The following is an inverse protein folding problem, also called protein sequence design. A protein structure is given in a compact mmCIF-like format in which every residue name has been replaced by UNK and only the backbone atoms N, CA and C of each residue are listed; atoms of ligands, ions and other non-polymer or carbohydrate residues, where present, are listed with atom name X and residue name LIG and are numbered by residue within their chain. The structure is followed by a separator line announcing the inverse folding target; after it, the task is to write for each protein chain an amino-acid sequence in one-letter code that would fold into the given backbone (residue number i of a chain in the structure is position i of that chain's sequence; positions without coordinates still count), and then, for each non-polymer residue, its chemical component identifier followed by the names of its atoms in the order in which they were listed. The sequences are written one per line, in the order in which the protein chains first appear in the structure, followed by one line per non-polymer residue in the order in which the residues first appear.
data_IF_991645425244
#
_entry.id   IF_991645425244
#
_cell.length_a   1.000
_cell.length_b   1.000
_cell.length_c   1.000
_cell.angle_alpha   90.00
_cell.angle_beta   90.00
_cell.angle_gamma   90.00
#
_symmetry.space_group_name_H-M   'P 1'
#
loop_
_entity.id
_entity.type
_entity.pdbx_description
1 polymer ?
#
# COMPACT_ATOMS: atom_id res chain seq x y z
N UNK A 1 8.21 36.25 38.48
CA UNK A 1 7.15 35.29 39.26
C UNK A 1 6.67 33.84 38.82
N UNK A 2 7.01 32.74 39.43
CA UNK A 2 6.66 31.32 38.90
C UNK A 2 5.18 30.95 38.36
N UNK A 3 4.26 31.59 39.22
CA UNK A 3 2.53 31.40 38.27
C UNK A 3 2.40 31.87 37.23
N UNK A 4 2.92 32.94 36.75
CA UNK A 4 3.07 33.47 35.27
C UNK A 4 3.79 32.97 34.21
N UNK A 5 4.70 31.66 34.96
CA UNK A 5 5.42 31.06 33.68
C UNK A 5 4.97 30.66 31.92
N UNK A 6 3.65 30.19 31.92
CA UNK A 6 2.94 29.99 31.09
C UNK A 6 2.34 30.89 30.17
N UNK A 7 3.28 32.41 30.42
CA UNK A 7 2.69 33.34 29.72
C UNK A 7 3.94 33.94 29.15
N UNK A 8 5.48 32.94 28.81
CA UNK A 8 6.45 33.03 28.34
C UNK A 8 7.48 33.92 29.10
N UNK A 9 8.43 34.38 28.29
CA UNK A 9 9.30 34.93 29.05
C UNK A 9 8.92 36.25 29.29
N UNK A 10 9.29 37.10 30.43
CA UNK A 10 9.02 38.63 30.96
C UNK A 10 10.08 39.29 30.07
N UNK A 11 9.43 39.93 29.26
CA UNK A 11 10.39 40.96 28.57
C UNK A 11 10.86 41.85 28.82
N UNK A 12 12.17 42.01 28.99
CA UNK A 12 13.09 43.21 29.46
C UNK A 12 13.42 44.19 28.09
N UNK A 13 13.80 45.20 28.89
CA UNK A 13 14.42 46.35 28.34
C UNK A 13 14.88 46.01 27.12
N UNK A 14 15.93 45.54 26.67
CA UNK A 14 16.57 44.78 25.55
C UNK A 14 15.38 44.39 24.63
N UNK A 15 15.12 43.20 24.82
CA UNK A 15 13.39 42.81 24.57
C UNK A 15 12.07 43.18 23.80
N UNK A 16 12.19 44.62 24.21
CA UNK A 16 10.91 45.81 24.35
C UNK A 16 11.66 46.68 23.30
N UNK A 17 12.93 47.10 22.95
CA UNK A 17 13.80 47.66 22.03
C UNK A 17 13.81 47.05 20.85
N UNK A 18 14.35 45.69 20.59
CA UNK A 18 13.52 44.83 19.51
C UNK A 18 12.22 44.88 18.94
N UNK A 19 11.50 44.99 19.71
CA UNK A 19 10.23 44.71 19.30
C UNK A 19 9.86 45.97 18.90
N UNK A 20 10.07 46.88 19.29
CA UNK A 20 9.78 48.22 19.10
C UNK A 20 10.30 48.58 17.43
N UNK A 21 11.92 48.30 17.36
CA UNK A 21 12.40 48.21 16.18
C UNK A 21 11.83 47.89 14.96
N UNK A 22 11.51 46.28 15.43
CA UNK A 22 10.51 45.47 14.41
C UNK A 22 9.28 46.33 14.20
N UNK A 23 8.64 46.52 15.05
CA UNK A 23 7.09 47.14 15.10
C UNK A 23 7.52 48.65 13.78
N UNK A 24 8.38 49.85 14.51
CA UNK A 24 8.33 50.64 13.34
C UNK A 24 8.85 50.11 12.17
N UNK A 25 9.95 49.27 11.77
CA UNK A 25 10.38 48.94 10.40
C UNK A 25 9.15 48.40 9.83
N UNK A 26 8.12 47.42 10.57
CA UNK A 26 6.40 47.11 9.80
C UNK A 26 5.99 48.20 9.09
N UNK A 27 6.01 49.02 10.10
CA UNK A 27 4.92 50.45 10.16
C UNK A 27 5.57 50.97 8.91
N UNK A 28 6.85 51.61 8.76
CA UNK A 28 7.69 52.35 8.16
C UNK A 28 7.64 51.53 6.45
N UNK A 29 7.85 50.08 6.47
CA UNK A 29 7.37 49.08 4.84
C UNK A 29 5.81 49.78 4.77
N UNK A 30 4.82 49.41 5.27
CA UNK A 30 3.51 49.32 5.39
C UNK A 30 3.26 51.04 4.67
N UNK A 31 3.64 51.68 5.43
CA UNK A 31 3.24 53.01 5.16
C UNK A 31 4.06 53.53 3.61
N UNK A 32 5.08 53.13 3.07
CA UNK A 32 5.64 52.66 2.20
C UNK A 32 5.09 52.05 0.55
N UNK A 33 4.31 51.25 1.15
CA UNK A 33 3.56 50.37 0.46
C UNK A 33 1.88 51.11 -0.14
N UNK A 34 1.62 51.64 0.80
CA UNK A 34 0.44 52.61 0.68
C UNK A 34 0.48 53.63 0.03
N UNK A 35 1.71 54.28 -0.02
CA UNK A 35 1.95 55.57 -0.74
C UNK A 35 2.53 55.01 -2.25
N UNK A 36 2.85 53.81 -2.41
CA UNK A 36 3.12 53.52 -3.88
C UNK A 36 2.19 53.06 -4.56
N UNK A 37 1.15 52.19 -3.60
CA UNK A 37 -0.10 52.17 -4.18
C UNK A 37 -1.25 53.08 -4.75
N UNK A 38 -1.54 54.51 -3.56
CA UNK A 38 -1.81 55.77 -4.46
C UNK A 38 -1.15 56.11 -5.17
N UNK A 39 0.32 56.20 -5.40
CA UNK A 39 0.85 56.99 -6.53
C UNK A 39 0.74 55.77 -7.63
N UNK A 40 0.55 54.91 -7.63
CA UNK A 40 -0.08 53.96 -8.93
C UNK A 40 -0.41 54.68 -10.35
N UNK A 41 0.52 54.51 -11.19
CA UNK A 41 -0.23 54.99 -12.66
C UNK A 41 -1.23 53.98 -12.83
N UNK A 42 -2.37 54.15 -13.58
CA UNK A 42 -3.64 53.10 -13.77
C UNK A 42 -2.91 52.61 -15.21
N UNK A 43 -2.18 53.12 -16.28
CA UNK A 43 -1.97 53.05 -17.53
C UNK A 43 -1.06 52.37 -17.68
N UNK A 44 -0.01 52.02 -16.35
CA UNK A 44 1.53 51.06 -16.46
C UNK A 44 1.00 49.95 -17.07
N UNK A 45 1.81 49.73 -17.98
CA UNK A 45 2.43 48.31 -18.31
C UNK A 45 3.76 47.91 -18.66
N UNK A 46 3.83 46.53 -18.08
CA UNK A 46 5.37 45.59 -17.40
C UNK A 46 4.64 44.09 -18.91
N UNK A 47 5.82 44.21 -19.54
CA UNK A 47 5.51 42.82 -20.05
C UNK A 47 5.27 41.51 -19.28
N UNK A 48 5.37 41.43 -17.99
CA UNK A 48 5.37 40.24 -17.08
C UNK A 48 3.86 40.48 -16.60
N UNK A 49 2.85 41.66 -17.61
CA UNK A 49 1.66 41.24 -16.93
C UNK A 49 1.03 40.16 -17.84
N UNK A 50 1.95 40.39 -19.20
CA UNK A 50 0.89 39.32 -19.76
C UNK A 50 1.10 37.87 -19.62
N UNK A 51 1.80 37.74 -18.59
CA UNK A 51 2.33 35.69 -18.13
C UNK A 51 1.76 36.17 -16.67
N UNK A 52 1.31 37.05 -16.10
CA UNK A 52 0.90 37.25 -14.65
C UNK A 52 -0.66 37.44 -14.68
N UNK A 53 -1.26 37.04 -13.37
CA UNK A 53 -2.67 37.71 -13.51
C UNK A 53 -2.91 37.63 -11.98
N UNK A 54 -3.90 38.42 -12.01
CA UNK A 54 -4.48 39.02 -10.43
C UNK A 54 -5.46 38.01 -10.25
N UNK A 55 -5.33 37.29 -9.01
CA UNK A 55 -6.85 36.55 -8.95
C UNK A 55 -7.18 36.81 -7.09
N UNK A 56 -8.16 37.18 -7.12
CA UNK A 56 -8.60 37.86 -5.93
C UNK A 56 -7.91 39.10 -5.07
N UNK A 57 -7.47 39.70 -5.97
CA UNK A 57 -6.31 40.53 -5.42
C UNK A 57 -4.91 40.50 -5.15
N UNK A 58 -4.44 39.08 -5.51
CA UNK A 58 -3.08 38.37 -5.44
C UNK A 58 -2.66 38.30 -6.63
N UNK A 59 -1.42 38.30 -6.77
CA UNK A 59 -0.32 37.84 -7.86
C UNK A 59 -0.15 37.08 -8.61
N UNK A 60 -0.92 36.15 -8.85
CA UNK A 60 -0.18 34.72 -9.84
C UNK A 60 0.55 34.77 -11.07
N UNK A 61 1.65 34.59 -10.61
CA UNK A 61 2.44 33.91 -12.16
C UNK A 61 1.56 32.56 -12.86
N UNK A 62 1.57 32.59 -13.92
CA UNK A 62 1.26 31.41 -14.52
C UNK A 62 2.46 30.82 -14.76
N UNK A 63 2.81 29.25 -14.40
CA UNK A 63 4.01 28.41 -14.92
C UNK A 63 3.67 28.07 -16.07
N UNK A 64 4.73 27.56 -16.69
CA UNK A 64 4.06 27.28 -18.17
C UNK A 64 3.80 25.76 -17.76
N UNK A 65 2.86 25.45 -18.35
CA UNK A 65 2.65 24.18 -18.79
C UNK A 65 3.39 23.44 -19.86
N UNK A 66 3.64 22.44 -19.61
CA UNK A 66 4.49 21.45 -20.73
C UNK A 66 3.69 21.11 -21.49
N UNK A 67 3.00 21.74 -22.69
CA UNK A 67 2.45 20.91 -23.57
C UNK A 67 2.57 19.65 -24.11
N UNK A 68 2.28 18.42 -23.41
CA UNK A 68 2.19 17.07 -24.41
C UNK A 68 1.44 17.02 -25.11
N UNK A 69 2.01 16.70 -26.18
CA UNK A 69 0.75 16.32 -27.93
C UNK A 69 -0.09 15.18 -27.30
N UNK A 70 -1.05 14.73 -27.30
CA UNK A 70 -1.97 13.43 -27.27
C UNK A 70 -1.10 12.25 -27.81
N UNK A 71 0.08 12.71 -28.72
CA UNK A 71 0.36 11.44 -29.63
C UNK A 71 1.70 11.51 -28.45
N UNK A 72 2.36 12.54 -27.82
CA UNK A 72 4.04 11.83 -26.62
C UNK A 72 2.93 11.40 -25.20
N UNK A 73 1.60 12.13 -25.44
CA UNK A 73 0.90 11.27 -23.89
C UNK A 73 0.66 9.50 -24.11
N UNK A 74 0.45 9.16 -25.54
CA UNK A 74 0.34 7.90 -25.59
C UNK A 74 1.57 7.12 -25.06
N UNK A 75 2.53 7.94 -26.32
CA UNK A 75 4.18 6.90 -26.04
C UNK A 75 4.63 6.91 -24.78
N UNK A 76 4.25 8.20 -23.50
CA UNK A 76 4.94 7.91 -22.15
C UNK A 76 3.66 7.15 -21.62
N UNK A 77 2.26 6.76 -21.37
CA UNK A 77 1.64 5.81 -20.89
C UNK A 77 2.39 4.38 -21.19
N UNK A 78 2.83 4.08 -22.69
CA UNK A 78 3.15 3.31 -23.25
C UNK A 78 4.61 2.62 -22.38
N UNK A 79 5.29 3.40 -22.23
CA UNK A 79 6.36 3.16 -21.35
C UNK A 79 6.24 3.21 -20.03
N UNK A 80 5.43 3.65 -19.31
CA UNK A 80 4.68 3.53 -18.01
C UNK A 80 4.02 2.46 -17.68
N UNK A 81 3.13 1.79 -18.62
CA UNK A 81 2.87 0.44 -18.47
C UNK A 81 3.52 -0.14 -18.73
N UNK A 82 4.87 -0.27 -19.61
CA UNK A 82 5.15 -1.48 -20.02
C UNK A 82 6.38 -1.37 -18.43
N UNK A 83 6.86 -0.71 -18.42
CA UNK A 83 7.58 -0.79 -17.01
C UNK A 83 6.95 -1.24 -15.60
N UNK A 84 5.48 -0.89 -15.80
CA UNK A 84 5.00 -1.33 -14.38
C UNK A 84 4.85 -2.75 -14.62
N UNK A 85 4.24 -3.57 -15.68
CA UNK A 85 4.13 -4.50 -16.45
C UNK A 85 6.06 -5.67 -15.90
N UNK A 86 6.85 -4.91 -16.51
CA UNK A 86 7.94 -5.61 -16.27
C UNK A 86 8.44 -5.73 -14.54
N UNK A 87 8.02 -4.76 -13.88
CA UNK A 87 8.20 -4.63 -12.18
C UNK A 87 7.05 -6.05 -11.59
N UNK A 88 5.81 -5.98 -12.28
CA UNK A 88 4.87 -6.83 -12.02
C UNK A 88 5.22 -8.45 -12.32
N UNK A 89 6.01 -8.58 -13.34
CA UNK A 89 6.71 -10.15 -13.82
C UNK A 89 7.60 -10.41 -13.00
N UNK A 90 8.28 -10.06 -12.17
CA UNK A 90 9.87 -9.59 -11.63
C UNK A 90 9.89 -9.93 -10.28
N UNK A 91 8.12 -9.23 -9.92
CA UNK A 91 7.60 -9.62 -8.43
C UNK A 91 7.28 -11.27 -8.73
N UNK A 92 6.26 -11.62 -9.53
CA UNK A 92 5.42 -12.60 -9.76
C UNK A 92 6.15 -13.70 -9.99
N UNK A 93 7.44 -14.03 -10.17
CA UNK A 93 8.70 -14.66 -10.13
C UNK A 93 9.59 -15.15 -8.98
N UNK A 94 9.05 -13.37 -8.14
CA UNK A 94 9.33 -13.81 -6.43
C UNK A 94 9.03 -14.30 -5.53
N UNK A 95 7.42 -14.19 -6.08
CA UNK A 95 6.39 -14.62 -5.14
C UNK A 95 6.47 -16.69 -5.59
N UNK A 96 6.63 -16.88 -6.59
CA UNK A 96 6.44 -18.03 -7.09
C UNK A 96 7.94 -18.82 -6.49
N UNK A 97 8.90 -18.08 -6.51
CA UNK A 97 10.55 -18.70 -6.17
C UNK A 97 9.71 -18.74 -4.58
N UNK A 98 9.57 -17.82 -3.48
CA UNK A 98 8.96 -17.65 -2.52
C UNK A 98 8.22 -19.00 -2.11
N UNK A 99 7.12 -19.52 -2.79
CA UNK A 99 6.17 -19.99 -2.81
C UNK A 99 6.85 -21.30 -3.24
N UNK A 100 7.82 -22.13 -3.53
CA UNK A 100 8.64 -23.00 -4.14
C UNK A 100 8.72 -23.54 -2.96
N UNK A 101 9.74 -22.20 -2.24
CA UNK A 101 10.58 -22.64 -0.96
C UNK A 101 10.09 -22.93 0.32
N UNK A 102 8.90 -22.10 0.57
CA UNK A 102 7.71 -22.33 1.93
C UNK A 102 7.05 -23.20 1.63
N UNK A 103 7.08 -24.29 2.42
CA UNK A 103 5.73 -25.45 2.77
C UNK A 103 4.54 -25.00 2.73
N UNK A 104 4.05 -23.79 3.10
CA UNK A 104 2.83 -23.08 3.69
C UNK A 104 1.70 -24.01 4.59
N UNK A 105 2.65 -25.22 5.06
CA UNK A 105 1.80 -26.17 5.89
C UNK A 105 1.58 -25.66 7.08
N UNK A 106 2.10 -24.61 7.69
CA UNK A 106 1.91 -23.86 9.02
C UNK A 106 1.48 -22.24 8.80
N UNK A 107 0.48 -21.87 7.89
CA UNK A 107 0.49 -20.85 7.58
C UNK A 107 -1.18 -20.57 8.16
N UNK A 108 -1.61 -19.00 8.69
CA UNK A 108 -2.44 -18.59 9.65
C UNK A 108 -3.49 -18.75 8.49
N UNK A 109 -4.65 -19.05 8.21
CA UNK A 109 -5.74 -18.84 7.13
C UNK A 109 -5.71 -19.56 6.26
N UNK A 110 -5.43 -20.73 6.48
CA UNK A 110 -5.56 -21.99 5.63
C UNK A 110 -6.81 -22.70 6.04
N UNK A 111 -7.50 -22.90 4.23
CA UNK A 111 -8.75 -23.39 4.59
C UNK A 111 -9.00 -24.78 5.41
N UNK A 112 -9.77 -25.14 6.17
CA UNK A 112 -9.77 -26.67 7.05
C UNK A 112 -9.76 -27.84 5.43
N UNK A 113 -8.68 -28.54 5.46
CA UNK A 113 -9.03 -29.64 4.66
C UNK A 113 -10.09 -30.55 5.56
N UNK A 114 -11.05 -31.52 4.63
CA UNK A 114 -11.85 -32.29 5.05
C UNK A 114 -11.18 -33.53 5.32
N UNK A 115 -10.64 -34.33 6.48
CA UNK A 115 -10.48 -36.04 6.58
C UNK A 115 -11.60 -36.57 6.91
N UNK A 116 -11.73 -37.62 6.55
CA UNK A 116 -12.90 -38.37 6.31
C UNK A 116 -12.21 -40.26 6.67
N UNK A 117 -12.67 -40.34 7.99
CA UNK A 117 -12.58 -41.80 8.04
C UNK A 117 -13.81 -42.76 7.73
N UNK A 118 -13.31 -44.15 6.91
CA UNK A 118 -14.39 -44.91 6.34
C UNK A 118 -14.24 -46.51 7.57
N UNK A 119 -15.28 -46.40 8.22
CA UNK A 119 -15.77 -47.85 8.95
C UNK A 119 -16.19 -48.90 8.12
N UNK A 120 -16.24 -49.94 8.39
CA UNK A 120 -16.79 -51.44 7.74
C UNK A 120 -18.08 -51.49 8.14
N UNK A 121 -18.14 -51.72 9.58
CA UNK A 121 -19.83 -51.97 10.45
C UNK A 121 -20.54 -50.11 10.99
N UNK A 122 -21.64 -50.34 10.58
CA UNK A 122 -22.48 -49.10 11.38
C UNK A 122 -22.30 -48.97 12.56
N UNK A 123 -22.07 -50.35 13.35
CA UNK A 123 -21.75 -50.30 15.03
C UNK A 123 -20.60 -49.69 15.29
N UNK A 124 -19.84 -49.63 14.61
CA UNK A 124 -18.00 -49.08 14.94
C UNK A 124 -18.40 -47.65 14.59
N UNK A 125 -18.73 -47.45 13.20
CA UNK A 125 -19.13 -45.70 13.17
C UNK A 125 -19.83 -45.02 14.71
N UNK A 126 -20.82 -46.22 14.65
CA UNK A 126 -21.94 -45.30 15.96
C UNK A 126 -21.42 -44.87 17.28
N UNK A 127 -20.54 -46.18 17.81
CA UNK A 127 -19.88 -46.15 18.73
C UNK A 127 -18.54 -44.84 18.79
N UNK A 128 -18.09 -44.47 17.56
CA UNK A 128 -17.07 -43.72 17.55
C UNK A 128 -17.45 -42.32 17.30
N UNK A 129 -19.01 -42.28 16.65
CA UNK A 129 -19.44 -41.07 16.71
C UNK A 129 -19.98 -40.45 17.79
N UNK A 130 -19.66 -40.97 18.69
CA UNK A 130 -19.96 -40.33 20.17
C UNK A 130 -18.80 -39.85 20.94
N UNK A 131 -17.37 -40.68 20.97
CA UNK A 131 -16.70 -40.89 21.81
C UNK A 131 -15.23 -41.00 21.10
N UNK A 132 -15.14 -40.80 19.69
CA UNK A 132 -13.90 -40.85 18.68
C UNK A 132 -12.58 -40.05 19.26
N UNK A 133 -12.16 -41.04 20.19
CA UNK A 133 -10.72 -40.19 20.48
C UNK A 133 -9.31 -40.62 18.96
N UNK A 134 -9.50 -39.69 18.22
CA UNK A 134 -8.52 -39.21 17.35
C UNK A 134 -7.20 -40.01 17.48
N UNK A 135 -6.97 -39.46 18.72
CA UNK A 135 -5.15 -39.84 19.13
C UNK A 135 -4.97 -41.34 19.19
N UNK A 136 -5.78 -42.38 20.33
CA UNK A 136 -5.82 -43.87 20.01
C UNK A 136 -5.94 -44.19 18.62
N UNK A 137 -7.03 -44.00 17.71
CA UNK A 137 -7.24 -44.28 16.10
C UNK A 137 -5.69 -44.16 15.42
N UNK A 138 -4.79 -42.92 15.50
CA UNK A 138 -3.67 -42.32 14.77
C UNK A 138 -2.57 -43.07 15.49
N UNK A 139 -2.82 -43.56 16.59
CA UNK A 139 -1.67 -43.88 17.42
C UNK A 139 -0.63 -43.19 17.38
N UNK A 140 -0.77 -41.36 18.07
CA UNK A 140 -0.53 -40.38 18.41
C UNK A 140 -0.71 -39.51 19.18
N UNK A 141 0.07 -39.19 19.99
CA UNK A 141 0.06 -38.49 21.47
C UNK A 141 -0.98 -37.44 20.89
N UNK A 142 -1.99 -36.81 21.73
CA UNK A 142 -3.11 -36.31 21.92
C UNK A 142 -2.83 -34.27 21.24
N UNK A 143 -1.42 -34.13 21.38
CA UNK A 143 -1.10 -32.93 21.27
C UNK A 143 -0.47 -32.45 19.47
N UNK A 144 -0.15 -34.01 18.95
CA UNK A 144 -0.02 -34.20 17.76
C UNK A 144 -0.83 -34.09 16.56
N UNK A 145 -2.77 -34.23 17.28
CA UNK A 145 -3.70 -34.43 16.68
C UNK A 145 -4.24 -32.99 15.61
N UNK A 146 -4.29 -32.65 15.99
CA UNK A 146 -4.64 -30.90 15.48
C UNK A 146 -3.51 -30.50 14.09
N UNK A 147 -2.16 -31.23 14.23
CA UNK A 147 -1.09 -31.01 13.05
C UNK A 147 -1.10 -31.84 12.52
N UNK A 148 -1.78 -31.20 10.92
CA UNK A 148 -2.03 -32.27 9.66
C UNK A 148 -1.06 -32.78 9.03
N UNK A 149 0.32 -32.44 9.20
CA UNK A 149 1.59 -32.68 8.28
C UNK A 149 1.79 -33.51 9.63
N UNK A 150 3.27 -34.80 9.13
CA UNK A 150 4.21 -35.13 9.98
C UNK A 150 3.74 -35.59 11.45
N UNK A 151 2.68 -36.33 11.51
CA UNK A 151 2.26 -36.77 12.72
C UNK A 151 2.81 -38.22 13.12
N UNK A 152 4.01 -38.23 13.62
CA UNK A 152 4.91 -39.65 14.20
C UNK A 152 4.05 -40.47 14.84
N UNK A 153 3.90 -42.09 15.28
CA UNK A 153 3.38 -42.71 15.81
C UNK A 153 4.03 -42.92 17.16
N UNK A 154 3.07 -43.18 18.46
CA UNK A 154 3.89 -43.59 19.44
C UNK A 154 5.52 -44.11 19.33
N UNK A 155 5.30 -45.25 18.78
CA UNK A 155 6.67 -46.38 18.65
C UNK A 155 7.54 -45.52 17.64
N UNK A 156 7.10 -44.81 16.80
CA UNK A 156 8.49 -44.01 16.01
C UNK A 156 8.81 -43.04 16.85
N UNK A 157 7.89 -41.89 17.73
CA UNK A 157 8.68 -41.18 18.80
C UNK A 157 9.43 -42.09 19.95
N UNK A 158 9.63 -43.18 20.00
CA UNK A 158 9.87 -43.54 20.91
C UNK A 158 11.64 -44.48 20.43
N UNK A 159 11.45 -44.55 18.95
CA UNK A 159 12.93 -45.34 18.46
C UNK A 159 13.45 -44.26 17.52
N UNK A 160 12.80 -43.08 17.32
CA UNK A 160 14.14 -42.07 16.30
C UNK A 160 14.28 -40.99 17.27
N UNK A 161 15.78 -40.23 16.94
CA UNK A 161 16.40 -39.36 17.25
C UNK A 161 15.74 -38.21 16.38
N UNK A 162 15.83 -36.94 17.44
CA UNK A 162 15.04 -35.83 16.41
C UNK A 162 16.04 -35.75 16.00
N UNK A 163 16.01 -35.25 14.29
CA UNK A 163 17.03 -34.71 13.61
C UNK A 163 16.58 -33.17 13.73
N UNK A 164 17.27 -32.58 13.67
CA UNK A 164 17.50 -31.14 13.87
C UNK A 164 17.91 -30.00 15.09
N UNK A 165 17.78 -29.23 15.09
CA UNK A 165 18.32 -28.05 16.64
C UNK A 165 16.96 -28.59 17.69
N UNK A 166 17.37 -29.14 19.17
CA UNK A 166 16.70 -29.60 20.00
C UNK A 166 16.85 -27.98 21.19
N UNK A 167 18.05 -26.99 20.90
CA UNK A 167 17.62 -25.93 21.65
C UNK A 167 16.40 -24.95 21.58
N UNK A 168 15.68 -24.69 22.73
CA UNK A 168 14.65 -23.53 22.74
C UNK A 168 14.71 -22.31 22.00
N UNK A 169 16.64 -21.62 22.35
CA UNK A 169 16.45 -20.77 21.62
C UNK A 169 16.77 -20.37 20.34
N UNK A 170 17.49 -21.93 19.65
CA UNK A 170 17.20 -21.65 18.36
C UNK A 170 16.10 -21.98 17.80
N UNK A 171 15.38 -22.65 18.22
CA UNK A 171 13.62 -23.07 17.77
C UNK A 171 12.76 -22.00 18.11
N UNK A 172 12.91 -21.16 18.53
CA UNK A 172 12.35 -19.60 18.79
C UNK A 172 13.02 -18.68 17.68
N UNK A 173 14.21 -18.78 17.39
CA UNK A 173 14.96 -17.84 16.20
C UNK A 173 14.22 -18.92 14.74
N UNK A 174 13.80 -20.22 14.58
CA UNK A 174 13.47 -20.50 13.32
C UNK A 174 12.33 -20.65 12.99
N UNK A 175 11.37 -20.22 14.37
CA UNK A 175 10.17 -19.99 14.08
C UNK A 175 10.05 -18.40 13.78
N UNK A 176 10.64 -17.21 14.19
CA UNK A 176 10.75 -15.84 13.99
C UNK A 176 11.34 -15.84 12.56
N UNK A 177 12.31 -16.77 11.91
CA UNK A 177 12.51 -16.65 10.63
C UNK A 177 11.74 -16.98 9.55
N UNK A 178 10.97 -18.15 9.67
CA UNK A 178 9.86 -18.95 9.32
C UNK A 178 8.38 -17.91 9.37
N UNK A 179 8.56 -17.25 10.53
CA UNK A 179 7.41 -15.03 10.48
C UNK A 179 7.79 -14.43 9.42
N UNK A 180 9.10 -14.32 9.21
CA UNK A 180 9.26 -13.33 8.52
C UNK A 180 9.24 -13.60 7.00
N UNK A 181 9.36 -15.22 6.38
CA UNK A 181 9.30 -15.68 5.32
C UNK A 181 8.02 -15.26 4.59
N UNK A 182 6.93 -15.71 5.73
CA UNK A 182 5.30 -15.72 5.48
C UNK A 182 5.39 -14.25 5.52
N UNK A 183 5.36 -13.14 6.44
CA UNK A 183 5.42 -11.75 6.19
C UNK A 183 5.78 -10.94 4.88
N UNK A 184 6.90 -11.42 4.18
CA UNK A 184 7.53 -11.01 2.96
C UNK A 184 6.90 -11.61 2.16
N UNK A 185 6.49 -12.84 1.93
CA UNK A 185 5.42 -13.44 1.10
C UNK A 185 3.83 -12.64 0.92
N UNK A 186 3.88 -12.36 1.75
CA UNK A 186 2.44 -11.45 1.98
C UNK A 186 2.17 -9.82 1.55
N UNK A 187 3.26 -9.30 1.96
CA UNK A 187 3.43 -8.18 1.40
C UNK A 187 4.08 -8.16 -0.07
N UNK A 188 4.89 -9.21 -0.76
CA UNK A 188 5.19 -9.38 -2.12
C UNK A 188 3.62 -9.59 -3.21
N UNK A 189 2.58 -10.19 -2.76
CA UNK A 189 1.52 -11.14 -2.93
C UNK A 189 0.47 -9.10 -2.82
N UNK A 190 0.27 -8.56 -1.72
CA UNK A 190 0.23 -6.90 -2.08
C UNK A 190 0.37 -6.14 -2.58
N UNK A 191 1.50 -6.31 -2.89
CA UNK A 191 2.21 -5.51 -4.34
C UNK A 191 2.23 -5.45 -4.94
N UNK A 192 2.28 -7.18 -5.35
CA UNK A 192 1.59 -7.67 -6.59
C UNK A 192 0.09 -6.92 -7.41
N UNK A 193 -0.77 -7.54 -6.22
CA UNK A 193 -2.00 -6.97 -6.53
C UNK A 193 -2.21 -5.19 -6.70
N UNK A 194 -1.50 -4.74 -6.23
CA UNK A 194 -1.02 -2.92 -6.20
C UNK A 194 -1.38 -2.46 -7.42
N UNK A 195 0.57 -3.15 -8.01
CA UNK A 195 0.83 -3.02 -9.46
C UNK A 195 0.49 -3.76 -10.67
N UNK A 196 -0.81 -4.68 -10.17
CA UNK A 196 -1.94 -4.98 -11.15
C UNK A 196 -2.90 -3.96 -11.42
N UNK A 197 -3.01 -3.01 -10.16
CA UNK A 197 -4.56 -2.19 -10.50
C UNK A 197 -4.25 -1.14 -11.11
N UNK A 198 -2.43 -0.56 -10.50
CA UNK A 198 -1.87 0.02 -11.03
C UNK A 198 -1.68 0.33 -13.11
N UNK A 199 -1.41 -0.91 -12.93
CA UNK A 199 -1.71 -1.24 -14.83
C UNK A 199 -2.66 -1.49 -15.50
N UNK A 200 -3.79 -1.74 -14.44
CA UNK A 200 -5.25 -1.24 -15.08
C UNK A 200 -5.37 0.24 -15.50
N UNK A 201 -5.39 0.53 -14.58
CA UNK A 201 -5.56 2.00 -14.89
C UNK A 201 -4.70 3.07 -15.64
N UNK A 202 -3.12 2.70 -15.90
CA UNK A 202 -3.05 3.10 -17.00
C UNK A 202 -3.10 2.47 -18.17
N UNK A 203 -3.39 1.49 -18.66
CA UNK A 203 -3.94 0.75 -19.54
C UNK A 203 -5.40 1.25 -20.00
N UNK A 204 -6.67 1.48 -19.28
CA UNK A 204 -7.53 2.18 -18.94
C UNK A 204 -7.42 3.78 -19.79
N UNK A 205 -6.50 4.27 -18.75
CA UNK A 205 -6.21 5.57 -19.44
C UNK A 205 -5.72 5.89 -20.99
N UNK A 206 -4.65 4.94 -21.44
CA UNK A 206 -4.39 4.45 -22.74
C UNK A 206 -5.15 4.36 -23.45
N UNK A 207 -6.12 3.47 -23.43
CA UNK A 207 -7.37 3.22 -24.19
C UNK A 207 -8.83 4.34 -24.07
N UNK A 208 -8.40 5.16 -23.05
CA UNK A 208 -9.48 6.41 -23.11
C UNK A 208 -8.76 7.42 -24.42
N UNK A 209 -7.37 7.45 -24.84
CA UNK A 209 -7.02 8.03 -25.79
C UNK A 209 -7.40 7.78 -26.84
N UNK A 210 -8.29 6.73 -27.27
CA UNK A 210 -8.69 6.30 -28.45
C UNK A 210 -9.87 7.30 -29.08
N UNK A 211 -10.48 7.58 -29.98
CA UNK A 211 -11.70 8.17 -30.43
C UNK A 211 -12.60 7.62 -30.29
N UNK A 212 -12.81 6.90 -30.20
CA UNK A 212 -14.07 5.57 -29.92
C UNK A 212 -15.38 6.58 -28.41
N UNK A 213 -16.54 6.42 -29.13
CA UNK A 213 -17.41 7.03 -28.21
C UNK A 213 -17.35 5.66 -27.12
N UNK A 214 -17.35 6.76 -26.18
CA UNK A 214 -17.19 5.81 -25.13
C UNK A 214 -18.48 6.46 -23.63
N UNK A 215 -18.79 5.46 -22.80
CA UNK A 215 -19.36 5.92 -21.53
C UNK A 215 -19.10 5.87 -20.24
N UNK A 216 -18.85 7.04 -19.20
CA UNK A 216 -18.34 6.44 -18.15
C UNK A 216 -19.38 5.39 -17.23
N UNK A 217 -19.55 3.92 -16.75
CA UNK A 217 -20.41 3.18 -16.01
C UNK A 217 -20.37 3.37 -14.34
N UNK A 218 -18.61 3.00 -14.48
CA UNK A 218 -18.56 3.15 -12.51
C UNK A 218 -16.92 4.15 -12.92
N UNK A 219 -16.86 4.63 -11.43
CA UNK A 219 -15.85 5.91 -11.25
C UNK A 219 -15.18 4.85 -10.93
N UNK A 220 -13.48 5.29 -10.86
CA UNK A 220 -12.29 4.75 -10.31
C UNK A 220 -11.92 4.74 -8.95
N UNK A 221 -11.87 3.78 -8.53
CA UNK A 221 -11.27 3.43 -6.83
C UNK A 221 -10.30 3.00 -6.76
N UNK A 222 -9.49 3.29 -5.19
CA UNK A 222 -8.66 2.94 -5.07
C UNK A 222 -7.91 1.32 -5.51
N UNK A 223 -8.51 0.39 -5.73
CA UNK A 223 -8.36 -1.00 -5.87
C UNK A 223 -8.97 -1.50 -7.33
N UNK A 224 -9.80 -0.41 -7.99
CA UNK A 224 -10.40 -0.98 -9.08
C UNK A 224 -9.91 0.72 -10.34
N UNK A 225 -9.67 0.22 -11.19
CA UNK A 225 -9.71 0.98 -13.09
C UNK A 225 -11.50 1.49 -13.09
N UNK A 226 -11.65 2.38 -13.36
CA UNK A 226 -12.94 3.34 -14.04
C UNK A 226 -13.35 2.20 -15.01
N UNK A 227 -14.39 1.74 -14.94
CA UNK A 227 -15.30 1.34 -16.10
C UNK A 227 -15.92 1.89 -17.32
N UNK A 228 -15.53 1.72 -18.31
CA UNK A 228 -16.09 2.32 -19.37
C UNK A 228 -16.83 1.53 -20.60
N UNK A 229 -17.94 1.71 -20.98
CA UNK A 229 -18.28 1.21 -22.29
C UNK A 229 -18.20 1.42 -23.08
N UNK A 230 -17.82 0.70 -24.46
CA UNK A 230 -17.38 1.44 -25.62
C UNK A 230 -19.01 0.84 -26.20
N UNK A 231 -18.81 1.91 -27.72
CA UNK A 231 -19.74 1.67 -28.34
C UNK A 231 -19.60 0.24 -29.28
N UNK A 232 -20.48 -0.55 -29.68
CA UNK A 232 -20.05 -1.68 -29.80
C UNK A 232 -20.20 -0.90 -31.84
N UNK A 233 -18.86 -1.26 -32.31
CA UNK A 233 -18.27 -1.24 -33.56
C UNK A 233 -17.21 -1.66 -33.90
N UNK A 234 -17.07 -2.59 -34.99
CA UNK A 234 -16.34 -2.98 -35.42
C UNK A 234 -15.60 -1.97 -36.07
N UNK A 235 -14.00 -2.54 -35.52
CA UNK A 235 -12.98 -1.38 -36.26
C UNK A 235 -12.39 -1.91 -37.79
N UNK A 236 -13.20 -0.85 -38.12
CA UNK A 236 -12.25 -1.17 -39.64
C UNK A 236 -10.87 -1.62 -40.08
#
# INVERSE_FOLDING_TARGET
PAARRKLGLLEKKKDYRLRADDYRKKQDALRALQRKALERNPDEFYFQMVRSSLQDGVHVVKQPKDEVTPEQAKVMRTQDLKYVEMKRVAEAKKIERLKSELHLLDAEGKQPNKHVFFFDTKKEGKTHTGFFDIATHLNTVPELVDRVYNRPTIATLQKESLKGATDPAHLKKLAQERKNQYDLLKQRIEREKTMFVIAQKIQTRKDLLDKTQKVKVKKETTNSPAIYKFKFQRKR
#
